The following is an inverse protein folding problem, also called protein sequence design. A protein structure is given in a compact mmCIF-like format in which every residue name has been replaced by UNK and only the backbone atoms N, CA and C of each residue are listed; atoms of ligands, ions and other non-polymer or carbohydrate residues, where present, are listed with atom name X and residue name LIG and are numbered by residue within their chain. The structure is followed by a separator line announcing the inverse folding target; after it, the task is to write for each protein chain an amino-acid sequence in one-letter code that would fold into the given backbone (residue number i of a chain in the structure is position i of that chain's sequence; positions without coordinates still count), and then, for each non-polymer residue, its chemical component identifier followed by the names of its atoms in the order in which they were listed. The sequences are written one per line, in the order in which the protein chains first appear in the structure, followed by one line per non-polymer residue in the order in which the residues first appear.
data_IF_752995774853
#
_entry.id   IF_752995774853
#
_cell.length_a   1.000
_cell.length_b   1.000
_cell.length_c   1.000
_cell.angle_alpha   90.00
_cell.angle_beta   90.00
_cell.angle_gamma   90.00
#
_symmetry.space_group_name_H-M   'P 1'
#
loop_
_entity.id
_entity.type
_entity.pdbx_description
1 polymer ?
#
# COMPACT_ATOMS: atom_id res chain seq x y z
N UNK A 1 -28.80 -17.13 -42.07
CA UNK A 1 -28.68 -16.94 -40.86
C UNK A 1 -27.43 -16.16 -40.53
N UNK A 2 -27.41 -14.99 -40.29
CA UNK A 2 -26.41 -14.47 -39.22
C UNK A 2 -26.37 -14.45 -37.43
N UNK A 3 -25.22 -15.53 -37.34
CA UNK A 3 -24.83 -15.71 -36.14
C UNK A 3 -24.33 -14.13 -35.55
N UNK A 4 -24.57 -14.28 -34.15
CA UNK A 4 -24.80 -13.05 -33.26
C UNK A 4 -23.27 -12.67 -32.32
N UNK A 5 -23.03 -11.12 -32.84
CA UNK A 5 -21.63 -10.61 -32.07
C UNK A 5 -22.39 -10.85 -30.56
N UNK A 6 -20.89 -11.46 -29.80
CA UNK A 6 -21.00 -11.80 -28.30
C UNK A 6 -19.25 -11.83 -28.17
N UNK A 7 -19.09 -10.37 -27.72
CA UNK A 7 -18.35 -10.23 -26.36
C UNK A 7 -18.05 -9.09 -26.08
N UNK A 8 -18.91 -8.13 -25.63
CA UNK A 8 -18.52 -7.79 -24.39
C UNK A 8 -17.56 -7.28 -23.93
N UNK A 9 -17.88 -5.77 -24.12
CA UNK A 9 -17.16 -5.00 -22.96
C UNK A 9 -15.85 -4.99 -22.68
N UNK A 10 -14.44 -4.30 -22.96
CA UNK A 10 -13.73 -4.29 -22.15
C UNK A 10 -13.99 -3.68 -20.95
N UNK A 11 -14.60 -4.13 -19.56
CA UNK A 11 -14.85 -3.43 -18.71
C UNK A 11 -13.74 -2.78 -17.71
N UNK A 12 -13.83 -1.13 -17.50
CA UNK A 12 -12.78 -0.84 -16.61
C UNK A 12 -11.91 -1.30 -16.01
N UNK A 13 -10.99 -0.99 -15.62
CA UNK A 13 -10.16 -1.00 -14.88
C UNK A 13 -9.54 0.26 -14.93
N UNK A 14 -9.43 1.26 -14.91
CA UNK A 14 -8.97 2.55 -14.43
C UNK A 14 -7.95 1.71 -13.44
N UNK A 15 -7.17 1.85 -13.65
CA UNK A 15 -5.53 1.28 -12.37
C UNK A 15 -5.91 2.78 -11.45
N UNK A 16 -6.00 2.74 -10.83
CA UNK A 16 -5.64 3.90 -9.63
C UNK A 16 -4.37 3.35 -8.72
N UNK A 17 -3.27 2.95 -10.10
CA UNK A 17 -1.89 3.17 -9.68
C UNK A 17 -1.62 4.45 -9.34
N UNK A 18 -2.01 4.95 -7.95
CA UNK A 18 -1.89 5.79 -6.75
C UNK A 18 -0.83 5.27 -5.99
N UNK A 19 0.40 4.81 -6.20
CA UNK A 19 1.35 4.71 -5.39
C UNK A 19 1.06 5.25 -3.80
N UNK A 20 0.03 4.66 -2.86
CA UNK A 20 -0.18 5.23 -1.48
C UNK A 20 0.79 4.96 -0.51
N UNK A 21 1.66 5.79 -0.36
CA UNK A 21 2.01 6.20 0.85
C UNK A 21 1.31 5.87 2.17
N UNK A 22 1.83 5.20 3.74
CA UNK A 22 1.51 5.00 4.40
C UNK A 22 2.63 4.85 5.77
N UNK A 23 1.63 5.66 6.67
CA UNK A 23 2.51 5.60 8.01
C UNK A 23 2.55 4.55 8.92
N UNK A 24 3.16 3.74 9.51
CA UNK A 24 3.18 3.15 10.50
C UNK A 24 2.74 3.74 11.78
N UNK A 25 1.73 3.33 12.05
CA UNK A 25 1.32 3.71 13.78
C UNK A 25 1.62 2.82 14.76
N UNK A 26 2.35 1.51 14.91
CA UNK A 26 2.22 0.57 15.53
C UNK A 26 3.69 0.08 15.05
N UNK A 27 4.51 -0.52 15.80
CA UNK A 27 4.79 -1.82 15.62
C UNK A 27 4.68 -3.35 15.21
N UNK A 28 5.08 -4.20 13.88
CA UNK A 28 4.50 -5.01 13.52
C UNK A 28 5.64 -5.94 12.93
N UNK A 29 5.83 -7.32 13.57
CA UNK A 29 6.73 -8.08 13.26
C UNK A 29 6.43 -9.63 13.14
N UNK A 30 6.84 -9.63 11.79
CA UNK A 30 6.75 -10.83 11.41
C UNK A 30 7.55 -11.82 11.63
N UNK A 31 6.55 -13.39 11.40
CA UNK A 31 7.64 -14.29 12.14
C UNK A 31 9.18 -14.27 11.33
N UNK A 32 10.27 -14.50 12.00
CA UNK A 32 11.69 -14.30 11.26
C UNK A 32 11.82 -15.25 10.29
N UNK A 33 11.19 -16.12 9.52
CA UNK A 33 11.44 -16.94 8.26
C UNK A 33 10.45 -16.24 7.50
N UNK A 34 9.87 -15.86 7.67
CA UNK A 34 8.02 -15.14 6.62
C UNK A 34 8.40 -13.84 5.70
N UNK A 35 9.16 -13.90 4.40
CA UNK A 35 9.61 -13.36 3.77
C UNK A 35 8.00 -12.74 3.33
N UNK A 36 6.96 -13.56 3.17
CA UNK A 36 5.40 -12.99 2.51
C UNK A 36 4.94 -11.96 3.59
N UNK A 37 5.38 -11.59 4.42
CA UNK A 37 4.87 -10.77 5.88
C UNK A 37 5.97 -9.62 5.74
N UNK A 38 5.56 -8.36 5.79
CA UNK A 38 6.48 -7.08 5.83
C UNK A 38 6.36 -6.44 7.61
N UNK A 39 7.61 -6.83 7.95
CA UNK A 39 8.03 -6.04 9.06
C UNK A 39 8.08 -4.50 9.20
N UNK A 40 7.67 -3.46 10.25
CA UNK A 40 8.03 -2.22 10.08
C UNK A 40 7.64 -1.73 11.78
N UNK A 41 8.19 -0.57 11.95
CA UNK A 41 8.06 -0.20 13.48
C UNK A 41 7.70 1.10 13.65
N UNK A 42 6.47 1.63 14.10
CA UNK A 42 5.83 2.78 14.14
C UNK A 42 6.59 4.21 13.91
N UNK A 43 5.90 4.64 12.94
CA UNK A 43 6.34 5.70 12.22
C UNK A 43 7.38 5.68 10.77
N UNK A 44 7.44 4.54 10.88
CA UNK A 44 7.75 4.08 8.97
C UNK A 44 7.29 4.32 8.15
N UNK A 45 7.52 4.74 7.08
CA UNK A 45 6.93 5.61 5.76
C UNK A 45 6.94 3.75 4.88
N UNK A 46 5.79 3.31 4.69
CA UNK A 46 5.41 1.91 3.61
C UNK A 46 4.80 2.32 2.44
N UNK A 47 5.50 1.57 0.97
CA UNK A 47 4.73 2.08 -0.40
C UNK A 47 4.05 1.03 -0.11
N UNK A 48 2.71 1.25 -0.47
CA UNK A 48 1.71 0.48 -0.55
C UNK A 48 1.34 -0.01 -2.22
N UNK A 49 1.84 -0.90 -2.88
CA UNK A 49 1.57 -1.33 -4.25
C UNK A 49 0.40 -1.81 -4.23
N UNK A 50 -0.16 -2.96 -3.77
CA UNK A 50 -2.15 -3.24 -3.58
C UNK A 50 -2.58 -3.36 -2.62
N UNK A 51 -3.71 -3.26 -2.48
CA UNK A 51 -4.73 -3.14 -1.75
C UNK A 51 -6.03 -3.89 -1.93
N UNK A 52 -5.79 -5.20 -0.25
CA UNK A 52 -7.10 -6.19 -0.42
C UNK A 52 -8.59 -5.65 -0.05
N UNK A 53 -9.46 -5.92 -0.17
CA UNK A 53 -10.77 -5.52 0.48
C UNK A 53 -10.45 -6.42 1.63
N UNK A 54 -10.09 -7.52 1.75
CA UNK A 54 -9.90 -8.13 3.48
C UNK A 54 -9.31 -7.03 4.40
N UNK A 55 -8.34 -6.27 3.97
CA UNK A 55 -8.11 -5.33 4.77
C UNK A 55 -6.31 -5.59 4.79
N UNK A 56 -5.91 -6.12 3.82
CA UNK A 56 -4.63 -6.78 3.79
C UNK A 56 -3.69 -5.88 2.65
N UNK A 57 -2.60 -4.98 3.09
CA UNK A 57 -1.99 -4.78 1.50
C UNK A 57 -0.75 -4.81 2.12
N UNK A 58 -0.52 -5.20 0.64
CA UNK A 58 1.09 -5.29 0.15
C UNK A 58 1.73 -3.90 -0.33
N UNK A 59 2.74 -4.07 0.51
CA UNK A 59 3.70 -2.62 0.32
C UNK A 59 5.85 -3.12 0.36
N UNK A 60 6.04 -2.24 0.61
CA UNK A 60 7.46 -2.08 0.37
C UNK A 60 8.33 -1.25 1.28
N UNK A 61 8.80 -1.75 1.80
CA UNK A 61 9.65 -0.80 3.00
C UNK A 61 11.07 -1.38 3.02
N UNK A 62 12.24 -0.32 2.85
CA UNK A 62 13.88 -0.59 2.67
C UNK A 62 13.98 -1.91 1.47
N UNK A 63 13.14 -1.93 0.59
CA UNK A 63 14.01 -2.85 -0.78
C UNK A 63 13.02 -4.44 -0.18
N UNK A 64 12.07 -4.39 1.50
CA UNK A 64 11.66 -5.83 1.72
C UNK A 64 9.93 -5.33 1.05
N UNK A 65 9.40 -6.38 0.74
CA UNK A 65 8.10 -6.67 -0.11
C UNK A 65 7.66 -7.28 0.81
N UNK A 66 6.07 -7.07 1.73
CA UNK A 66 5.34 -8.14 1.91
C UNK A 66 3.99 -7.35 2.43
N UNK A 67 3.19 -8.68 2.69
CA UNK A 67 1.56 -8.32 3.22
C UNK A 67 1.79 -7.87 4.86
N UNK A 68 0.71 -6.87 5.09
CA UNK A 68 0.81 -6.34 6.23
C UNK A 68 -1.04 -5.67 6.81
N UNK A 69 -1.55 -5.83 7.87
CA UNK A 69 -2.57 -5.36 8.05
C UNK A 69 -3.31 -3.87 8.23
N UNK A 70 -3.88 -3.60 7.22
CA UNK A 70 -3.64 -1.68 7.37
C UNK A 70 -4.43 -1.29 8.34
N UNK A 71 -4.75 -1.56 9.22
CA UNK A 71 -5.43 -1.53 10.57
C UNK A 71 -3.74 -1.01 11.43
N UNK A 72 -2.77 -1.10 11.14
CA UNK A 72 -1.51 -0.73 11.80
C UNK A 72 -0.76 0.38 11.27
N UNK A 73 -1.22 0.88 10.14
CA UNK A 73 -0.73 1.61 9.25
C UNK A 73 -2.03 3.06 8.97
N UNK A 74 -1.03 4.54 8.75
CA UNK A 74 -2.69 5.10 8.39
C UNK A 74 -2.31 5.65 6.93
N UNK A 75 -2.99 5.16 5.93
CA UNK A 75 -2.65 6.32 4.24
C UNK A 75 -2.54 7.85 4.73
N UNK A 76 -1.30 8.06 4.36
CA UNK A 76 -0.71 9.52 3.91
C UNK A 76 -1.22 10.61 3.21
N UNK A 77 -1.99 10.83 2.75
CA UNK A 77 -2.37 11.80 1.74
C UNK A 77 -0.88 12.44 1.38
N UNK A 78 -0.66 13.25 -0.12
CA UNK A 78 0.23 13.72 -0.29
C UNK A 78 0.92 15.15 0.49
N UNK A 79 -0.39 15.63 1.12
CA UNK A 79 -0.68 16.58 1.84
C UNK A 79 0.23 16.75 3.37
N UNK A 80 0.23 15.17 3.75
CA UNK A 80 1.00 14.33 4.98
C UNK A 80 2.23 14.55 4.74
N UNK A 81 2.20 13.73 3.48
CA UNK A 81 4.13 13.77 3.45
C UNK A 81 5.11 14.60 2.95
N UNK A 82 4.16 15.65 2.31
CA UNK A 82 4.84 16.98 2.41
C UNK A 82 5.00 17.43 3.63
N UNK A 83 4.14 17.00 4.62
CA UNK A 83 4.66 18.15 5.78
C UNK A 83 5.24 17.35 6.90
N UNK A 84 5.22 15.92 6.68
CA UNK A 84 6.67 15.24 7.66
C UNK A 84 7.91 15.59 6.98
N UNK A 85 8.30 15.74 5.67
CA UNK A 85 9.09 16.05 4.82
C UNK A 85 9.74 17.76 5.64
N UNK A 86 8.76 18.47 5.27
CA UNK A 86 9.20 19.50 5.70
C UNK A 86 9.30 20.04 7.18
N UNK A 87 8.47 19.90 8.01
CA UNK A 87 8.96 19.75 9.52
C UNK A 87 10.18 19.23 9.82
N UNK A 88 10.78 18.49 9.57
CA UNK A 88 12.37 17.62 9.28
C UNK A 88 13.11 18.85 9.19
N UNK A 89 13.00 19.43 8.03
CA UNK A 89 13.63 20.64 7.59
C UNK A 89 14.07 21.66 8.54
N UNK A 90 13.45 21.94 9.35
CA UNK A 90 13.31 23.45 9.85
C UNK A 90 14.49 23.27 11.23
N UNK A 91 15.26 22.40 11.57
CA UNK A 91 16.37 22.97 12.38
C UNK A 91 17.84 23.19 11.48
#
# INVERSE_FOLDING_TARGET
MPGTTTNATQNNGVEDQNSAFCRALYDYTCEPNDVSCLSFREGDIIEVLTKMESGWWDGLLNDVRGWFPSNYVVVMSEQEYQRSIMVRARL
#
